data_IF_262826370590
#
_entry.id   IF_262826370590
#
_cell.length_a   1.000
_cell.length_b   1.000
_cell.length_c   1.000
_cell.angle_alpha   90.00
_cell.angle_beta   90.00
_cell.angle_gamma   90.00
#
_symmetry.space_group_name_H-M   'P 1'
#
loop_
_entity.id
_entity.type
_entity.pdbx_description
1 polymer ?
#
# COMPACT_ATOMS: atom_id res chain seq x y z
N UNK A 1 -17.53 -5.27 18.47
CA UNK A 1 -17.17 -4.56 17.87
C UNK A 1 -17.85 -4.32 16.39
N UNK A 2 -17.54 -2.96 16.04
CA UNK A 2 -17.78 -2.68 14.63
C UNK A 2 -16.52 -2.12 13.77
N UNK A 3 -16.66 -2.20 12.73
CA UNK A 3 -15.88 -1.70 11.67
C UNK A 3 -16.52 -0.96 10.14
N UNK A 4 -16.29 -0.03 10.44
CA UNK A 4 -15.97 0.67 9.02
C UNK A 4 -15.29 0.39 7.60
N UNK A 5 -15.53 0.30 7.07
CA UNK A 5 -14.51 -0.26 5.69
C UNK A 5 -15.03 0.94 4.64
N UNK A 6 -14.31 1.50 4.24
CA UNK A 6 -14.42 2.71 3.04
C UNK A 6 -14.27 2.08 1.77
N UNK A 7 -15.31 2.21 0.84
CA UNK A 7 -14.81 1.44 -0.74
C UNK A 7 -15.73 0.02 -0.70
N UNK A 8 -15.75 -0.38 -2.14
CA UNK A 8 -16.17 -1.68 -2.20
C UNK A 8 -15.54 -2.14 -4.04
N UNK A 9 -14.12 -1.61 -3.85
CA UNK A 9 -13.61 -2.07 -4.69
C UNK A 9 -12.84 -3.95 -4.48
N UNK A 10 -12.02 -3.99 -5.72
CA UNK A 10 -11.47 -5.24 -5.51
C UNK A 10 -10.70 -5.91 -3.99
N UNK A 11 -9.80 -4.60 -3.73
CA UNK A 11 -9.34 -4.91 -2.54
C UNK A 11 -10.02 -4.56 -1.19
N UNK A 12 -10.94 -3.98 -1.38
CA UNK A 12 -12.22 -3.81 -0.38
C UNK A 12 -12.42 -5.03 -0.05
N UNK A 13 -13.57 -5.99 -0.94
CA UNK A 13 -14.18 -6.98 -0.98
C UNK A 13 -13.30 -8.49 -0.32
N UNK A 14 -12.04 -8.14 -0.80
CA UNK A 14 -11.17 -8.94 0.21
C UNK A 14 -11.16 -8.79 1.34
N UNK A 15 -10.67 -7.38 2.20
CA UNK A 15 -10.62 -7.02 2.98
C UNK A 15 -12.22 -7.59 4.26
N UNK A 16 -12.93 -7.04 3.14
CA UNK A 16 -14.04 -7.44 3.73
C UNK A 16 -14.38 -8.99 3.96
N UNK A 17 -14.45 -10.02 3.37
CA UNK A 17 -14.41 -11.62 3.33
C UNK A 17 -13.31 -11.45 4.51
N UNK A 18 -12.51 -11.34 4.78
CA UNK A 18 -11.31 -11.76 5.90
C UNK A 18 -11.96 -11.47 6.99
N UNK A 19 -12.44 -10.14 7.02
CA UNK A 19 -13.09 -9.61 8.54
C UNK A 19 -14.46 -10.34 9.07
N UNK A 20 -14.94 -11.03 8.07
CA UNK A 20 -16.13 -11.86 7.94
C UNK A 20 -15.64 -13.28 8.62
N UNK A 21 -14.76 -13.68 8.13
CA UNK A 21 -14.33 -15.08 8.10
C UNK A 21 -13.47 -15.17 9.18
N UNK A 22 -12.88 -14.32 9.74
CA UNK A 22 -11.88 -14.01 11.06
C UNK A 22 -12.89 -13.38 12.10
N UNK A 23 -13.88 -12.95 12.42
CA UNK A 23 -14.78 -12.84 13.39
C UNK A 23 -14.37 -11.95 14.60
N UNK A 24 -13.41 -10.70 14.67
CA UNK A 24 -12.85 -9.52 15.43
C UNK A 24 -14.77 -8.55 15.81
N UNK A 25 -14.88 -8.73 14.74
CA UNK A 25 -16.26 -7.65 14.78
C UNK A 25 -17.54 -8.27 14.46
N UNK A 26 -18.49 -7.98 15.59
CA UNK A 26 -19.77 -8.50 15.26
C UNK A 26 -20.35 -7.29 13.81
N UNK A 27 -20.32 -6.38 13.30
CA UNK A 27 -20.37 -5.38 12.86
C UNK A 27 -19.47 -5.32 11.39
N UNK A 28 -19.88 -5.50 10.69
CA UNK A 28 -19.22 -4.64 9.15
C UNK A 28 -20.10 -3.64 8.25
N UNK A 29 -19.82 -2.51 8.31
CA UNK A 29 -20.38 -1.73 7.46
C UNK A 29 -19.54 -1.54 6.40
N UNK A 30 -20.07 -1.43 5.23
CA UNK A 30 -19.60 -0.75 4.05
C UNK A 30 -20.22 0.32 3.57
N UNK A 31 -19.05 1.60 3.52
CA UNK A 31 -19.83 2.55 2.94
C UNK A 31 -18.70 2.78 1.47
N UNK A 32 -19.84 3.30 0.37
CA UNK A 32 -19.48 3.47 -0.75
C UNK A 32 -20.72 4.42 -1.50
N UNK A 33 -19.84 4.88 -2.56
CA UNK A 33 -20.47 6.26 -3.59
C UNK A 33 -21.58 4.75 -4.74
N UNK A 34 -21.22 3.67 -4.71
CA UNK A 34 -21.56 2.69 -5.48
C UNK A 34 -22.50 1.85 -4.51
N UNK A 35 -23.45 2.08 -3.57
CA UNK A 35 -24.39 1.38 -2.95
C UNK A 35 -24.83 0.29 -3.71
N UNK A 36 -25.62 -0.09 -5.16
CA UNK A 36 -25.87 -1.53 -5.39
C UNK A 36 -25.34 -2.39 -5.50
N UNK A 37 -24.20 -2.00 -6.44
CA UNK A 37 -23.25 -2.81 -6.48
C UNK A 37 -21.87 -3.52 -5.21
N UNK A 38 -22.23 -2.72 -4.06
CA UNK A 38 -21.70 -3.05 -2.53
C UNK A 38 -22.80 -4.63 -2.40
N UNK A 39 -24.33 -4.10 -2.27
CA UNK A 39 -25.04 -4.95 -1.74
C UNK A 39 -25.02 -6.13 -2.64
N UNK A 40 -25.09 -6.09 -3.86
CA UNK A 40 -25.06 -7.30 -4.92
C UNK A 40 -23.71 -7.87 -4.43
N UNK A 41 -22.59 -7.54 -4.07
CA UNK A 41 -21.48 -8.11 -3.26
C UNK A 41 -21.76 -8.75 -1.74
N UNK A 42 -22.64 -8.15 -1.00
CA UNK A 42 -23.09 -8.70 0.13
C UNK A 42 -24.27 -9.80 0.03
N UNK A 43 -24.89 -9.55 -0.67
CA UNK A 43 -25.73 -10.92 -1.41
C UNK A 43 -25.53 -12.21 -1.58
N UNK A 44 -23.81 -12.51 -1.96
CA UNK A 44 -22.66 -13.27 -2.16
C UNK A 44 -22.66 -14.34 -0.64
N UNK A 45 -22.96 -13.36 0.51
CA UNK A 45 -22.64 -13.61 1.85
C UNK A 45 -23.53 -14.94 2.15
N UNK A 46 -23.59 -15.79 2.67
CA UNK A 46 -24.37 -16.44 3.82
C UNK A 46 -24.69 -15.92 4.96
N UNK A 47 -25.80 -16.16 5.51
CA UNK A 47 -26.24 -15.53 7.10
C UNK A 47 -25.91 -16.14 7.77
N UNK A 48 -24.26 -15.00 8.41
CA UNK A 48 -23.74 -16.07 9.38
C UNK A 48 -24.15 -14.77 10.79
N UNK A 49 -23.34 -15.25 11.87
CA UNK A 49 -22.93 -14.13 13.42
C UNK A 49 -22.74 -12.42 12.95
N UNK A 50 -22.12 -12.30 12.09
CA UNK A 50 -21.63 -10.93 11.57
C UNK A 50 -22.38 -10.11 10.62
N UNK A 51 -23.12 -9.36 11.71
CA UNK A 51 -23.86 -7.88 10.55
C UNK A 51 -23.25 -7.41 9.66
N UNK A 52 -24.12 -7.93 8.07
CA UNK A 52 -23.30 -6.90 7.12
C UNK A 52 -24.40 -6.09 6.64
N UNK A 53 -23.57 -3.97 6.75
CA UNK A 53 -24.48 -3.06 6.38
C UNK A 53 -24.30 -2.45 5.01
N UNK A 54 -24.97 -1.97 4.21
CA UNK A 54 -24.30 -0.68 2.98
C UNK A 54 -24.83 0.75 3.42
N UNK A 55 -23.62 1.63 3.46
CA UNK A 55 -24.39 2.53 3.91
C UNK A 55 -23.67 3.98 2.57
N UNK A 56 -24.35 4.32 1.48
CA UNK A 56 -24.20 5.43 0.71
C UNK A 56 -23.27 6.85 1.40
N UNK A 57 -21.86 6.53 1.27
CA UNK A 57 -21.56 8.00 1.72
C UNK A 57 -20.29 8.43 0.25
N UNK A 58 -20.00 9.75 0.29
CA UNK A 58 -19.09 10.30 -0.24
C UNK A 58 -17.96 10.63 0.63
N UNK A 59 -16.56 10.11 0.89
CA UNK A 59 -15.49 10.21 1.47
C UNK A 59 -15.20 11.86 0.95
N UNK A 60 -15.51 13.36 0.87
CA UNK A 60 -15.01 13.70 0.49
C UNK A 60 -16.01 14.79 1.14
N UNK A 61 -17.09 13.90 1.95
CA UNK A 61 -18.52 15.17 2.77
C UNK A 61 -17.99 14.93 4.37
N UNK A 62 -17.10 16.10 4.65
CA UNK A 62 -16.55 15.58 5.78
C UNK A 62 -17.50 15.06 7.26
N UNK A 63 -18.44 15.82 7.44
CA UNK A 63 -19.10 16.35 8.38
C UNK A 63 -19.74 14.49 8.22
N UNK A 64 -20.56 14.29 7.45
CA UNK A 64 -20.91 12.98 7.25
C UNK A 64 -20.37 11.90 7.36
N UNK A 65 -18.90 11.71 6.95
CA UNK A 65 -17.83 11.04 6.87
C UNK A 65 -17.38 10.38 8.45
N UNK A 66 -17.23 11.62 9.21
CA UNK A 66 -16.67 11.75 10.32
C UNK A 66 -17.87 11.25 11.72
N UNK A 67 -19.30 11.54 11.54
CA UNK A 67 -20.17 11.01 11.84
C UNK A 67 -20.71 9.90 11.95
N UNK A 68 -20.13 9.22 10.67
CA UNK A 68 -20.34 7.63 10.85
C UNK A 68 -19.35 6.90 11.15
N UNK A 69 -18.27 7.51 10.93
CA UNK A 69 -17.05 7.01 11.67
C UNK A 69 -17.09 7.43 13.23
N UNK A 70 -17.87 7.87 13.79
CA UNK A 70 -18.30 8.07 15.35
C UNK A 70 -18.80 7.11 15.89
N UNK A 71 -19.91 6.14 15.15
CA UNK A 71 -20.51 4.79 15.39
C UNK A 71 -19.68 3.94 14.76
N UNK A 72 -18.54 3.97 14.69
CA UNK A 72 -17.79 2.52 14.46
C UNK A 72 -16.33 2.69 15.61
N UNK A 73 -15.90 1.41 15.94
CA UNK A 73 -14.73 1.24 16.24
C UNK A 73 -13.31 1.45 16.21
N UNK A 74 -13.30 1.08 14.80
CA UNK A 74 -12.33 1.16 13.78
C UNK A 74 -12.96 1.95 12.49
N UNK A 75 -11.87 2.34 11.35
CA UNK A 75 -12.53 2.78 10.16
C UNK A 75 -11.33 2.06 9.61
N UNK A 76 -11.82 1.00 8.25
CA UNK A 76 -10.25 0.68 7.36
C UNK A 76 -11.06 1.38 6.18
N UNK A 77 -9.80 2.11 5.77
CA UNK A 77 -9.63 2.77 4.20
C UNK A 77 -9.05 2.24 3.15
N UNK A 78 -9.91 1.48 2.35
CA UNK A 78 -9.55 1.45 0.62
C UNK A 78 -10.55 2.15 0.04
N UNK A 79 -11.04 3.41 -0.05
CA UNK A 79 -11.25 3.74 -1.24
C UNK A 79 -10.51 4.96 -2.20
N UNK A 80 -10.02 3.97 -3.09
CA UNK A 80 -9.55 5.04 -3.88
C UNK A 80 -10.07 6.58 -5.02
N UNK A 81 -8.91 6.98 -5.93
CA UNK A 81 -7.75 7.16 -5.31
C UNK A 81 -7.19 7.99 -4.18
N UNK A 82 -6.01 6.90 -4.18
CA UNK A 82 -5.23 7.42 -2.32
C UNK A 82 -4.92 8.85 -2.63
N UNK A 83 -4.61 9.27 -3.62
CA UNK A 83 -3.73 10.80 -3.18
C UNK A 83 -4.93 11.75 -3.44
N UNK A 84 -6.28 11.49 -3.74
CA UNK A 84 -7.47 12.53 -3.06
C UNK A 84 -8.07 12.17 -1.77
N UNK A 85 -7.97 10.96 -1.55
CA UNK A 85 -9.30 10.28 -0.33
C UNK A 85 -8.47 10.17 0.57
N UNK A 86 -7.06 9.99 0.82
CA UNK A 86 -6.47 9.81 2.00
C UNK A 86 -6.32 10.54 3.29
N UNK A 87 -6.20 11.88 2.57
CA UNK A 87 -6.02 13.11 3.81
C UNK A 87 -7.43 13.43 4.03
N UNK A 88 -8.65 13.49 2.92
CA UNK A 88 -10.08 14.03 4.13
C UNK A 88 -10.59 12.52 4.86
N UNK A 89 -9.76 11.52 4.37
CA UNK A 89 -10.43 10.18 5.35
C UNK A 89 -9.86 10.68 6.97
N UNK A 90 -8.07 10.53 6.76
CA UNK A 90 -7.91 11.33 8.29
C UNK A 90 -8.34 12.10 8.68
N UNK A 91 -8.54 13.29 8.20
CA UNK A 91 -9.08 14.05 9.03
C UNK A 91 -10.73 13.82 9.58
N UNK A 92 -11.29 13.15 8.84
CA UNK A 92 -13.03 12.80 9.56
C UNK A 92 -12.10 11.62 10.58
N UNK A 93 -11.46 10.64 10.40
CA UNK A 93 -10.57 9.77 11.41
C UNK A 93 -10.46 10.89 12.41
N UNK A 94 -9.88 11.88 12.70
CA UNK A 94 -9.23 12.95 13.71
C UNK A 94 -10.56 13.57 14.15
N UNK A 95 -11.47 14.08 13.72
CA UNK A 95 -12.47 14.68 14.00
C UNK A 95 -13.85 13.68 14.54
N UNK A 96 -13.58 12.59 13.99
CA UNK A 96 -14.36 11.61 14.71
C UNK A 96 -13.75 11.08 16.46
N UNK A 97 -12.38 11.02 16.45
CA UNK A 97 -11.66 10.59 17.74
C UNK A 97 -11.60 8.94 17.37
N UNK A 98 -11.83 8.26 15.97
CA UNK A 98 -11.68 6.74 15.66
C UNK A 98 -10.51 6.38 15.14
N UNK A 99 -9.66 5.57 15.67
CA UNK A 99 -8.79 5.06 15.11
C UNK A 99 -8.75 4.30 13.17
N UNK A 100 -8.19 4.58 12.75
CA UNK A 100 -7.93 4.70 11.00
C UNK A 100 -6.52 3.93 10.63
N UNK A 101 -6.92 2.21 9.82
CA UNK A 101 -6.15 1.72 8.95
C UNK A 101 -6.30 2.51 7.83
N UNK A 102 -5.32 2.85 6.83
CA UNK A 102 -5.27 3.74 5.11
C UNK A 102 -4.75 2.85 4.27
N UNK A 103 -4.73 2.41 3.27
CA UNK A 103 -3.86 1.99 2.24
C UNK A 103 -3.13 2.87 1.85
N UNK A 104 -2.73 4.03 1.46
CA UNK A 104 -2.29 5.01 0.87
C UNK A 104 -0.83 4.74 0.89
N UNK A 105 -0.38 4.70 -0.61
CA UNK A 105 1.05 4.38 -1.36
C UNK A 105 1.03 5.23 -1.99
N UNK A 106 0.71 6.59 -2.18
CA UNK A 106 1.17 7.54 -2.92
C UNK A 106 2.33 8.43 -2.18
N UNK A 107 3.21 8.64 -2.50
CA UNK A 107 4.30 9.43 -2.03
C UNK A 107 3.75 11.01 -1.45
N UNK A 108 3.26 11.91 -2.07
CA UNK A 108 2.86 13.15 -2.01
C UNK A 108 1.72 13.20 -0.91
N UNK A 109 0.33 11.91 -1.05
CA UNK A 109 -0.39 11.90 0.45
C UNK A 109 -0.44 11.43 1.28
N UNK A 110 1.30 10.87 1.50
CA UNK A 110 1.88 9.92 3.02
C UNK A 110 2.51 11.09 3.15
N UNK A 111 3.31 12.06 2.69
CA UNK A 111 3.41 13.55 2.84
C UNK A 111 2.67 13.91 4.01
N UNK A 112 1.65 14.39 3.04
CA UNK A 112 0.21 14.86 3.77
C UNK A 112 -0.30 14.51 5.18
N UNK A 113 -0.18 13.61 4.82
CA UNK A 113 -0.81 12.24 6.14
C UNK A 113 0.17 12.16 7.03
N UNK A 114 1.51 12.51 7.27
CA UNK A 114 2.22 12.81 8.16
C UNK A 114 2.50 14.36 8.79
N UNK A 115 1.83 14.97 8.03
CA UNK A 115 1.73 16.46 8.39
C UNK A 115 0.18 16.58 9.27
N UNK A 116 -0.30 15.42 9.64
CA UNK A 116 -2.04 15.59 10.71
C UNK A 116 -1.39 14.86 11.82
N UNK A 117 -0.20 14.80 11.98
CA UNK A 117 0.62 13.39 13.16
C UNK A 117 0.32 14.48 14.38
N UNK A 118 0.41 15.99 14.23
CA UNK A 118 0.47 16.02 15.32
C UNK A 118 -1.40 16.46 15.90
N UNK A 119 -2.21 16.27 14.83
CA UNK A 119 -3.32 16.53 15.08
C UNK A 119 -4.12 15.00 15.38
N UNK A 120 -3.70 14.37 14.79
CA UNK A 120 -4.60 12.89 15.62
C UNK A 120 -3.58 13.06 16.83
N UNK A 121 -1.90 12.96 17.19
CA UNK A 121 -1.55 13.04 18.67
C UNK A 121 -2.99 13.40 19.55
N UNK A 122 -2.77 14.93 19.44
CA UNK A 122 -4.13 15.91 20.26
C UNK A 122 -5.14 15.25 20.42
N UNK A 123 -5.77 14.77 19.21
CA UNK A 123 -6.61 14.26 19.76
C UNK A 123 -7.05 12.54 19.99
N UNK A 124 -6.04 11.66 20.11
CA UNK A 124 -5.47 10.40 20.49
C UNK A 124 -5.85 9.50 19.86
N UNK A 125 -6.04 9.94 18.42
CA UNK A 125 -6.13 8.80 17.66
C UNK A 125 -5.22 8.33 16.66
N UNK A 126 -4.92 7.02 16.30
CA UNK A 126 -3.88 6.12 16.12
C UNK A 126 -4.80 5.97 14.06
N UNK A 127 -3.40 6.27 13.58
CA UNK A 127 -3.89 6.23 11.83
C UNK A 127 -2.49 5.51 11.73
N UNK A 128 -3.04 4.34 11.41
CA UNK A 128 -2.06 3.34 10.42
C UNK A 128 -1.98 3.75 8.69
N UNK A 129 -0.81 4.30 8.30
CA UNK A 129 -0.72 4.60 6.92
C UNK A 129 0.00 3.67 6.44
N UNK A 130 -0.33 3.54 4.87
CA UNK A 130 0.39 2.11 3.83
C UNK A 130 0.08 1.33 4.57
N UNK A 131 -0.83 0.78 5.03
CA UNK A 131 -0.78 -0.84 5.66
C UNK A 131 -1.70 -1.94 4.00
N UNK A 132 -1.01 -2.14 3.23
CA UNK A 132 -0.96 -2.83 1.82
C UNK A 132 -0.53 -3.86 1.98
N UNK A 133 -0.04 -4.24 0.83
CA UNK A 133 1.53 -4.86 0.51
C UNK A 133 2.68 -4.42 0.28
N UNK A 134 2.62 -3.15 -0.54
CA UNK A 134 3.88 -2.24 -0.39
C UNK A 134 3.35 -0.71 -0.83
N UNK A 135 3.38 0.05 0.33
CA UNK A 135 3.80 -0.33 1.39
C UNK A 135 3.32 -1.28 2.41
N UNK A 136 3.21 -1.79 3.33
CA UNK A 136 2.61 -2.22 4.58
C UNK A 136 3.35 -3.74 4.90
N UNK A 137 3.48 -4.48 4.24
CA UNK A 137 3.49 -6.21 4.06
C UNK A 137 5.31 -6.18 4.22
N UNK A 138 5.66 -5.25 3.18
CA UNK A 138 7.47 -4.65 2.61
C UNK A 138 8.04 -3.97 4.08
N UNK A 139 7.39 -3.27 4.26
CA UNK A 139 7.57 -2.06 5.80
C UNK A 139 7.91 -3.69 7.08
N UNK A 140 6.67 -3.97 7.06
CA UNK A 140 6.81 -5.11 8.45
C UNK A 140 7.62 -5.93 8.36
N UNK A 141 8.21 -6.37 7.07
CA UNK A 141 9.56 -7.75 6.49
C UNK A 141 10.59 -6.60 6.91
N UNK A 142 10.79 -5.35 6.38
CA UNK A 142 11.65 -4.81 6.68
C UNK A 142 12.74 -4.54 8.10
N UNK A 143 11.22 -4.12 9.08
CA UNK A 143 10.96 -4.02 10.41
C UNK A 143 11.71 -5.31 10.79
N UNK A 144 11.26 -6.76 10.98
CA UNK A 144 11.15 -8.02 10.96
C UNK A 144 12.96 -8.38 10.43
N UNK A 145 13.37 -8.18 9.60
CA UNK A 145 14.88 -8.00 9.13
C UNK A 145 15.29 -7.30 10.08
N UNK A 146 14.84 -6.16 10.44
CA UNK A 146 16.05 -4.85 11.41
C UNK A 146 15.66 -5.96 12.61
N UNK A 147 15.01 -6.27 13.06
CA UNK A 147 14.88 -6.19 14.66
C UNK A 147 15.93 -7.27 15.17
N UNK A 148 16.76 -8.38 13.61
CA UNK A 148 17.51 -9.27 13.74
C UNK A 148 18.86 -8.54 13.90
N UNK A 149 19.20 -7.29 13.86
CA UNK A 149 20.70 -6.77 12.73
C UNK A 149 20.84 -5.79 14.59
N UNK A 150 22.06 -5.86 14.72
CA UNK A 150 22.78 -4.48 15.38
C UNK A 150 22.85 -3.15 14.96
N UNK A 151 22.93 -3.15 13.50
CA UNK A 151 22.79 -1.82 12.72
C UNK A 151 22.22 -2.11 11.37
N UNK A 152 21.21 -1.49 10.76
CA UNK A 152 20.84 -1.38 9.55
C UNK A 152 21.52 0.18 8.51
N UNK A 153 21.56 -0.30 7.95
CA UNK A 153 22.24 0.07 6.70
C UNK A 153 21.79 1.11 5.49
N UNK A 154 20.59 -0.29 5.07
CA UNK A 154 20.13 -0.28 3.88
C UNK A 154 18.86 -1.07 3.95
N UNK A 155 17.41 -0.99 3.47
CA UNK A 155 16.28 -1.53 2.93
C UNK A 155 16.11 -1.44 1.65
N UNK A 156 15.90 -2.61 1.23
CA UNK A 156 15.14 -2.44 -0.33
C UNK A 156 14.15 -2.67 -0.30
N UNK A 157 12.79 -2.12 -1.01
CA UNK A 157 11.52 -2.85 -1.17
C UNK A 157 11.86 -2.96 -3.12
N UNK A 158 10.75 -4.01 -3.13
CA UNK A 158 10.23 -4.41 -4.49
C UNK A 158 9.52 -5.20 -4.76
N UNK A 159 8.39 -4.56 -5.67
CA UNK A 159 7.22 -5.39 -6.20
C UNK A 159 6.98 -6.04 -7.51
N UNK A 160 6.22 -6.70 -7.82
CA UNK A 160 5.58 -7.08 -9.60
C UNK A 160 4.24 -6.83 -9.34
N UNK A 161 3.62 -6.62 -10.22
CA UNK A 161 2.42 -6.40 -10.71
C UNK A 161 2.25 -7.17 -12.30
N UNK A 162 1.19 -8.03 -11.69
CA UNK A 162 0.63 -8.75 -13.80
C UNK A 162 -0.25 -7.72 -13.81
N UNK A 163 -0.39 -7.57 -15.29
CA UNK A 163 -1.47 -6.39 -16.01
C UNK A 163 -2.78 -7.41 -16.27
N UNK A 164 -2.85 -8.65 -15.97
CA UNK A 164 -4.21 -9.16 -15.80
C UNK A 164 -4.27 -9.20 -13.94
N UNK A 165 -3.59 -8.82 -13.15
CA UNK A 165 -4.39 -8.56 -11.80
C UNK A 165 -4.75 -6.42 -11.28
N UNK A 166 -4.77 -6.18 -12.76
CA UNK A 166 -4.82 -4.30 -12.21
C UNK A 166 -6.48 -4.17 -11.79
N UNK A 167 -7.06 -4.96 -11.15
CA UNK A 167 -8.05 -4.57 -10.45
C UNK A 167 -8.95 -3.45 -11.17
N UNK A 168 -9.53 -2.34 -10.16
CA UNK A 168 -10.35 -0.92 -11.18
C UNK A 168 -9.78 -0.41 -11.26
N UNK A 169 -10.87 0.79 -11.73
CA UNK A 169 -9.75 2.13 -12.10
C UNK A 169 -9.23 2.97 -11.13
N UNK A 170 -9.62 2.89 -9.72
CA UNK A 170 -9.04 3.32 -8.84
C UNK A 170 -7.54 3.15 -8.94
N UNK A 171 -7.52 2.08 -8.85
CA UNK A 171 -5.78 1.62 -8.79
C UNK A 171 -5.23 2.15 -10.19
N UNK A 172 -5.74 1.88 -10.95
CA UNK A 172 -5.31 2.17 -12.23
C UNK A 172 -4.82 3.70 -12.47
N UNK A 173 -5.89 5.03 -11.89
CA UNK A 173 -5.58 6.66 -11.81
C UNK A 173 -4.59 6.38 -10.96
N UNK A 174 -4.53 5.80 -10.14
CA UNK A 174 -3.02 6.13 -8.90
C UNK A 174 -1.81 4.50 -9.53
N UNK A 175 -2.00 3.93 -10.47
CA UNK A 175 -0.44 3.92 -11.21
C UNK A 175 -0.08 4.86 -12.21
N UNK A 176 -1.17 5.62 -12.85
CA UNK A 176 -1.16 6.90 -13.91
C UNK A 176 -0.48 7.93 -13.24
N UNK A 177 -0.81 8.43 -11.87
CA UNK A 177 -0.20 9.89 -11.43
C UNK A 177 0.87 8.80 -10.58
N UNK A 178 1.65 8.19 -10.01
CA UNK A 178 2.68 7.38 -9.32
C UNK A 178 3.48 7.47 -9.83
N UNK A 179 3.50 6.53 -10.94
CA UNK A 179 4.47 6.84 -12.19
C UNK A 179 4.79 7.63 -12.80
N UNK A 180 4.25 8.68 -12.86
CA UNK A 180 4.31 10.42 -13.86
C UNK A 180 5.06 11.21 -12.68
N UNK A 181 5.15 11.17 -11.53
CA UNK A 181 5.08 12.11 -10.51
C UNK A 181 6.42 11.90 -10.04
N UNK A 182 6.81 12.44 -9.06
CA UNK A 182 8.22 12.52 -8.33
C UNK A 182 8.48 11.03 -7.70
N UNK A 183 9.38 10.34 -7.75
CA UNK A 183 10.22 9.37 -7.16
C UNK A 183 11.16 9.69 -6.53
N UNK A 184 11.36 8.90 -5.64
CA UNK A 184 12.47 9.59 -4.07
C UNK A 184 13.41 8.19 -4.35
N UNK A 185 14.47 8.03 -3.33
CA UNK A 185 14.98 7.32 -3.14
C UNK A 185 15.75 8.11 -1.51
N UNK A 186 15.91 7.41 -0.48
CA UNK A 186 17.07 8.17 0.53
C UNK A 186 18.20 7.46 0.57
N UNK A 187 18.90 9.02 0.54
CA UNK A 187 20.42 8.11 0.48
C UNK A 187 21.43 9.27 1.24
N UNK A 188 22.24 8.84 2.59
CA UNK A 188 22.81 9.35 3.13
C UNK A 188 22.29 10.73 3.99
N UNK A 189 21.20 10.59 4.51
CA UNK A 189 20.50 11.53 5.54
C UNK A 189 19.86 12.06 4.49
N UNK A 190 19.07 12.11 3.22
CA UNK A 190 18.66 12.67 2.39
C UNK A 190 17.37 12.30 1.27
N UNK A 191 16.46 12.84 0.87
CA UNK A 191 15.60 12.06 -0.10
C UNK A 191 16.34 12.96 -1.36
N UNK A 192 16.65 12.22 -2.55
CA UNK A 192 17.44 12.43 -3.87
C UNK A 192 15.81 11.84 -5.00
N UNK A 193 15.55 13.03 -5.60
CA UNK A 193 14.88 12.51 -6.78
C UNK A 193 15.16 11.37 -7.57
N UNK A 194 14.19 10.96 -8.16
CA UNK A 194 14.78 9.88 -9.19
C UNK A 194 13.70 9.67 -10.44
N UNK A 195 14.17 8.99 -11.80
CA UNK A 195 12.83 8.59 -12.45
C UNK A 195 12.77 7.64 -12.88
N UNK A 196 11.18 7.65 -12.35
CA UNK A 196 10.20 6.33 -12.38
C UNK A 196 10.74 5.61 -13.63
N UNK A 197 10.67 4.15 -13.35
CA UNK A 197 11.14 3.38 -14.52
C UNK A 197 12.31 3.12 -15.26
N UNK A 198 13.36 4.50 -15.23
CA UNK A 198 14.46 5.08 -15.80
C UNK A 198 15.70 4.44 -15.45
N UNK A 199 15.56 4.90 -13.68
CA UNK A 199 16.41 5.60 -12.65
C UNK A 199 16.51 3.66 -11.53
N UNK A 200 17.69 3.48 -11.71
CA UNK A 200 17.83 2.33 -10.26
C UNK A 200 16.75 0.74 -10.95
N UNK A 201 17.34 0.18 -12.68
CA UNK A 201 17.22 -0.62 -13.17
C UNK A 201 18.67 -1.84 -12.66
N UNK A 202 17.73 -2.99 -11.92
CA UNK A 202 18.39 -4.31 -11.67
C UNK A 202 17.62 -5.17 -12.29
N UNK A 203 18.66 -6.35 -12.02
CA UNK A 203 17.49 -7.69 -12.30
C UNK A 203 17.77 -8.54 -10.89
N UNK A 204 16.28 -8.77 -10.12
CA UNK A 204 16.34 -9.29 -8.87
C UNK A 204 15.79 -10.14 -9.60
N UNK A 205 16.00 -11.78 -8.42
CA UNK A 205 15.42 -12.57 -8.39
C UNK A 205 14.11 -12.81 -7.40
N UNK A 206 13.05 -13.48 -8.03
CA UNK A 206 12.12 -13.60 -7.05
C UNK A 206 11.35 -14.98 -7.07
N UNK A 207 10.81 -15.39 -5.75
CA UNK A 207 9.83 -16.56 -5.64
C UNK A 207 9.21 -16.57 -6.96
N UNK A 208 8.75 -17.90 -7.53
CA UNK A 208 7.87 -18.49 -8.98
C UNK A 208 7.92 -17.89 -10.16
N UNK A 209 8.90 -16.63 -9.93
CA UNK A 209 8.70 -15.56 -11.29
C UNK A 209 10.38 -15.89 -11.70
N UNK A 210 11.46 -16.28 -10.97
CA UNK A 210 12.38 -15.73 -11.62
C UNK A 210 12.89 -14.70 -11.84
N UNK A 211 14.36 -14.15 -12.46
CA UNK A 211 14.93 -12.83 -12.42
C UNK A 211 14.24 -12.32 -13.40
N UNK A 212 13.92 -10.99 -12.85
CA UNK A 212 13.12 -9.74 -13.30
C UNK A 212 13.43 -8.42 -13.31
N UNK A 213 13.83 -7.99 -14.22
CA UNK A 213 13.90 -6.27 -14.04
C UNK A 213 13.08 -5.46 -13.54
N UNK A 214 13.16 -4.89 -12.72
CA UNK A 214 12.45 -3.99 -12.24
C UNK A 214 13.61 -2.04 -12.14
N UNK A 215 12.66 -1.17 -11.82
CA UNK A 215 13.40 -0.12 -11.63
C UNK A 215 12.38 0.69 -10.67
N UNK A 216 12.78 2.06 -10.00
CA UNK A 216 12.64 2.75 -9.18
C UNK A 216 11.44 3.23 -9.38
N UNK A 217 10.29 3.59 -8.77
CA UNK A 217 8.71 3.85 -8.64
C UNK A 217 8.52 5.05 -7.34
N UNK A 218 7.31 5.58 -7.55
CA UNK A 218 6.80 6.96 -6.71
C UNK A 218 6.46 6.63 -5.96
N UNK A 219 7.27 5.64 -4.92
CA UNK A 219 6.22 5.21 -3.32
C UNK A 219 6.71 5.77 -2.51
N UNK A 220 6.09 5.43 -1.38
CA UNK A 220 6.58 6.59 -0.25
C UNK A 220 7.38 5.98 0.40
N UNK A 221 7.78 4.53 0.65
CA UNK A 221 8.90 3.87 1.41
C UNK A 221 10.01 4.18 1.73
N UNK A 222 10.57 4.74 0.98
CA UNK A 222 12.03 4.98 1.41
C UNK A 222 11.91 6.21 2.55
N UNK A 223 11.05 7.47 2.42
CA UNK A 223 10.58 8.46 2.73
C UNK A 223 9.94 7.34 4.49
N UNK A 224 9.04 6.37 4.35
CA UNK A 224 8.55 5.95 5.92
C UNK A 224 10.14 5.50 6.47
N UNK A 225 10.79 4.50 5.67
CA UNK A 225 11.59 3.57 6.26
C UNK A 225 12.74 4.61 6.82
N UNK A 226 13.14 5.41 6.66
CA UNK A 226 14.47 6.97 6.50
C UNK A 226 13.45 7.14 8.13
N UNK A 227 12.47 7.61 8.43
CA UNK A 227 11.61 8.09 9.70
C UNK A 227 12.37 7.29 10.62
N UNK A 228 11.80 5.69 10.23
CA UNK A 228 11.34 4.40 11.37
C UNK A 228 12.85 4.25 11.63
N UNK A 229 14.03 4.22 10.49
CA UNK A 229 15.11 3.49 10.93
C UNK A 229 16.69 4.97 11.23
N UNK A 230 16.88 5.59 12.34
CA UNK A 230 17.45 6.27 12.18
C UNK A 230 19.04 5.92 11.86
N UNK A 231 19.77 4.54 11.56
CA UNK A 231 20.95 4.56 11.02
C UNK A 231 21.09 4.11 9.67
N UNK A 232 19.76 4.49 8.89
CA UNK A 232 18.95 4.06 8.00
C UNK A 232 20.39 5.02 6.84
N UNK A 233 21.16 4.27 5.79
CA UNK A 233 21.89 5.48 4.94
C UNK A 233 21.20 5.03 3.61
N UNK A 234 20.34 3.98 3.31
CA UNK A 234 20.10 3.95 1.81
C UNK A 234 18.18 3.47 1.66
N UNK A 235 17.61 4.29 1.49
CA UNK A 235 16.49 2.71 0.89
C UNK A 235 15.34 3.17 -0.63
N UNK A 236 15.55 2.58 -1.32
CA UNK A 236 14.58 2.56 -2.10
C UNK A 236 13.35 1.70 -2.78
N UNK A 237 12.61 2.30 -3.65
CA UNK A 237 11.25 0.86 -3.72
C UNK A 237 11.29 1.45 -5.11
N UNK A 238 11.39 -0.31 -5.99
CA UNK A 238 11.20 -0.41 -6.86
C UNK A 238 10.48 -1.34 -7.54
N UNK A 239 9.46 -1.35 -8.80
CA UNK A 239 8.55 -1.86 -9.49
C UNK A 239 8.72 -2.48 -10.94
N UNK A 240 8.54 -3.30 -11.14
CA UNK A 240 7.98 -3.49 -12.70
C UNK A 240 6.27 -4.06 -12.23
N UNK A 241 5.77 -4.08 -13.90
CA UNK A 241 4.56 -4.82 -14.49
C UNK A 241 4.98 -5.49 -15.23
N UNK A 242 3.68 -6.86 -15.43
CA UNK A 242 4.60 -7.98 -16.46
C UNK A 242 2.99 -8.25 -16.95
N UNK A 243 3.14 -8.23 -18.32
CA UNK A 243 3.99 -7.64 -19.22
C UNK A 243 4.35 -6.67 -19.51
N UNK A 244 6.48 -6.23 -19.76
CA UNK A 244 6.70 -5.40 -19.94
C UNK A 244 6.12 -3.83 -20.49
N UNK A 245 5.67 -4.20 -21.74
CA UNK A 245 4.57 -3.29 -22.11
C UNK A 245 3.54 -2.64 -21.43
N UNK A 246 3.37 -2.61 -20.59
CA UNK A 246 2.15 -2.04 -19.73
C UNK A 246 3.08 -1.29 -18.90
N UNK A 247 4.28 -1.43 -18.10
CA UNK A 247 5.58 0.07 -18.06
C UNK A 247 5.43 1.12 -19.32
N UNK A 248 5.70 0.51 -20.11
CA UNK A 248 5.35 1.85 -21.37
C UNK A 248 4.21 2.63 -21.34
N UNK A 249 3.06 1.62 -21.53
CA UNK A 249 1.79 2.08 -22.05
C UNK A 249 1.61 3.10 -20.49
N UNK A 250 1.85 2.68 -18.83
CA UNK A 250 1.11 3.71 -18.02
C UNK A 250 2.13 4.61 -17.86
N UNK A 251 3.68 4.69 -18.44
CA UNK A 251 4.31 6.25 -18.84
C UNK A 251 3.84 7.03 -19.59
N UNK A 252 2.99 6.59 -20.84
CA UNK A 252 3.30 7.50 -22.15
C UNK A 252 1.72 8.07 -21.77
N UNK A 253 0.45 7.30 -20.81
CA UNK A 253 -0.55 7.30 -20.57
C UNK A 253 -0.81 8.16 -19.34
N UNK A 254 0.60 8.10 -18.65
CA UNK A 254 0.46 9.19 -17.52
C UNK A 254 0.89 10.08 -17.73
N UNK A 255 1.72 10.37 -18.79
CA UNK A 255 2.17 11.75 -19.23
C UNK A 255 1.22 12.70 -19.65
N UNK A 256 0.11 11.84 -20.76
CA UNK A 256 -1.51 12.51 -21.18
C UNK A 256 -2.40 13.03 -20.16
N UNK A 257 -2.26 12.10 -19.13
CA UNK A 257 -3.03 11.95 -17.78
C UNK A 257 -2.83 13.59 -17.05
N UNK A 258 -1.81 13.82 -17.11
CA UNK A 258 -1.10 14.70 -16.40
C UNK A 258 -1.32 16.02 -17.08
N UNK A 259 -1.61 16.23 -18.17
CA UNK A 259 -2.24 17.80 -18.99
C UNK A 259 -2.91 18.29 -18.20
N UNK A 260 -3.74 17.73 -17.82
CA UNK A 260 -5.14 18.04 -16.91
C UNK A 260 -6.43 18.59 -17.47
N UNK A 261 -5.51 18.82 -18.94
CA UNK A 261 -6.96 19.56 -19.79
C UNK A 261 -7.29 19.13 -20.87
N UNK A 262 -8.99 18.57 -20.46
CA UNK A 262 -9.97 18.13 -21.40
C UNK A 262 -9.66 18.53 -23.06
N UNK A 263 -9.78 17.34 -23.33
CA UNK A 263 -9.20 17.37 -24.94
C UNK A 263 -11.25 17.13 -25.29
N UNK A 264 -11.25 17.88 -26.53
CA UNK A 264 -12.60 17.88 -27.29
C UNK A 264 -12.51 16.76 -28.58
N UNK A 265 -13.22 15.39 -28.46
CA UNK A 265 -13.46 14.24 -29.02
C UNK A 265 -14.80 14.26 -29.86
N UNK A 266 -14.76 14.49 -30.55
CA UNK A 266 -16.37 14.11 -31.12
C UNK A 266 -17.63 15.10 -31.14
N UNK A 267 -17.20 15.95 -30.05
CA UNK A 267 -18.32 17.33 -29.87
C UNK A 267 -18.44 16.97 -28.35
N UNK A 268 -17.28 16.06 -27.41
CA UNK A 268 -17.54 16.19 -26.18
C UNK A 268 -16.09 16.58 -25.30
N UNK A 269 -16.01 16.82 -24.26
CA UNK A 269 -15.10 17.47 -23.46
C UNK A 269 -14.58 15.96 -22.59
N UNK A 270 -13.49 15.39 -23.20
CA UNK A 270 -12.96 14.14 -22.39
C UNK A 270 -11.78 14.87 -21.63
N UNK A 271 -11.96 13.94 -20.60
CA UNK A 271 -10.80 14.05 -19.27
C UNK A 271 -9.06 12.79 -19.65
N UNK A 272 -8.23 13.69 -19.36
CA UNK A 272 -7.02 12.79 -19.78
C UNK A 272 -6.51 11.66 -18.85
N UNK A 273 -7.32 11.98 -17.65
CA UNK A 273 -6.85 10.93 -17.21
C UNK A 273 -8.05 9.66 -16.87
N UNK A 274 -9.05 10.41 -17.04
CA UNK A 274 -10.64 9.39 -17.54
C UNK A 274 -10.09 8.14 -18.42
N UNK A 275 -9.96 9.24 -19.85
CA UNK A 275 -9.41 8.55 -20.67
C UNK A 275 -8.15 7.29 -20.42
N UNK A 276 -7.07 8.34 -20.40
CA UNK A 276 -6.05 6.73 -20.03
C UNK A 276 -6.23 5.73 -18.92
N UNK A 277 -7.41 6.10 -17.69
CA UNK A 277 -7.69 5.10 -16.89
C UNK A 277 -8.42 3.79 -17.60
N UNK A 278 -9.26 4.39 -18.25
CA UNK A 278 -10.52 3.10 -19.00
C UNK A 278 -9.45 2.81 -19.99
N UNK A 279 -8.57 3.46 -20.80
CA UNK A 279 -7.67 2.38 -22.10
C UNK A 279 -6.70 1.32 -21.41
N UNK A 280 -6.07 1.81 -20.32
CA UNK A 280 -5.04 0.72 -19.82
C UNK A 280 -6.16 -0.18 -19.18
N UNK A 281 -7.00 0.00 -18.26
CA UNK A 281 -7.99 -0.58 -17.77
C UNK A 281 -8.38 -2.45 -18.80
N UNK A 282 -8.68 -1.02 -20.37
CA UNK A 282 -9.26 -2.34 -21.21
C UNK A 282 -8.21 -2.87 -22.06
N UNK A 283 -6.63 -2.47 -21.99
CA UNK A 283 -5.92 -3.43 -22.35
C UNK A 283 -5.28 -4.17 -21.22
N UNK A 284 -5.41 -3.94 -20.10
CA UNK A 284 -5.32 -4.94 -18.97
C UNK A 284 -6.07 -5.81 -18.96
N UNK A 285 -7.59 -6.02 -19.38
CA UNK A 285 -8.47 -7.12 -19.48
C UNK A 285 -8.17 -7.91 -20.66
N UNK A 286 -7.45 -7.61 -21.60
CA UNK A 286 -6.87 -8.41 -22.48
C UNK A 286 -6.10 -9.22 -22.47
N UNK A 287 -5.68 -9.18 -21.51
CA UNK A 287 -4.30 -10.30 -20.53
C UNK A 287 -5.16 -11.28 -20.25
N UNK A 288 -5.97 -11.84 -20.59
CA UNK A 288 -6.38 -13.09 -20.16
C UNK A 288 -5.87 -13.87 -20.19
N UNK A 289 -6.05 -15.00 -19.62
CA UNK A 289 -4.77 -16.37 -19.68
C UNK A 289 -3.52 -15.93 -18.92
N UNK A 290 -2.85 -15.10 -18.82
CA UNK A 290 -1.65 -14.41 -17.87
C UNK A 290 -1.65 -14.91 -16.56
N UNK A 291 -1.05 -15.81 -15.99
CA UNK A 291 -0.76 -15.67 -14.19
C UNK A 291 -0.85 -13.94 -13.49
N UNK A 292 -2.07 -14.15 -12.73
CA UNK A 292 -2.21 -12.89 -11.93
C UNK A 292 -1.32 -12.92 -10.90
N UNK A 293 -0.51 -13.91 -10.63
CA UNK A 293 0.83 -13.49 -9.79
C UNK A 293 1.94 -13.02 -10.18
N UNK A 294 2.02 -11.57 -8.99
CA UNK A 294 3.05 -11.60 -8.98
C UNK A 294 3.91 -11.15 -7.86
N UNK A 295 4.63 -10.47 -7.57
CA UNK A 295 5.33 -10.68 -6.09
C UNK A 295 6.00 -9.22 -5.42
N UNK A 296 6.16 -9.22 -4.29
CA UNK A 296 7.40 -8.83 -3.53
C UNK A 296 8.57 -8.93 -2.50
N UNK A 297 9.03 -8.30 -2.23
CA UNK A 297 10.54 -8.08 -1.89
C UNK A 297 11.19 -7.42 -1.22
N UNK A 298 11.54 -7.95 0.04
CA UNK A 298 12.21 -6.55 1.17
C UNK A 298 13.74 -7.44 1.32
N UNK A 299 14.62 -6.48 1.46
CA UNK A 299 15.95 -6.65 1.53
C UNK A 299 16.42 -5.96 2.76
N UNK A 300 17.24 -6.16 3.68
CA UNK A 300 17.61 -5.27 4.47
C UNK A 300 19.13 -5.39 5.25
N UNK A 301 19.97 -4.28 4.74
CA UNK A 301 21.20 -5.09 5.01
C UNK A 301 21.73 -4.38 6.34
N UNK A 302 22.86 -4.93 6.88
CA UNK A 302 23.65 -4.07 8.43
C UNK A 302 24.56 -5.30 8.78
N UNK A 303 24.69 -5.22 10.09
CA UNK A 303 25.38 -5.23 10.65
C UNK A 303 24.67 -6.45 11.78
N UNK A 304 25.39 -7.73 11.97
CA UNK A 304 25.55 -8.62 13.09
C UNK A 304 27.02 -8.59 13.78
N UNK A 305 27.21 -8.87 15.30
CA UNK A 305 28.32 -9.07 15.52
C UNK A 305 29.65 -8.72 14.90
N UNK A 306 29.57 -7.64 14.63
CA UNK A 306 31.08 -6.83 12.96
C UNK A 306 30.58 -7.42 12.08
N UNK A 307 30.18 -8.70 11.71
CA UNK A 307 29.71 -9.18 10.12
C UNK A 307 28.48 -8.52 9.92
N UNK A 308 28.87 -7.81 7.94
CA UNK A 308 27.50 -7.33 7.25
C UNK A 308 27.05 -8.48 6.76
N UNK A 309 25.52 -8.54 6.58
CA UNK A 309 25.13 -9.53 6.46
C UNK A 309 23.83 -9.16 5.98
N UNK A 310 23.09 -9.54 4.85
CA UNK A 310 21.56 -9.23 4.03
C UNK A 310 20.73 -10.04 4.85
N UNK A 311 19.40 -10.05 4.81
CA UNK A 311 18.30 -10.63 5.06
C UNK A 311 17.10 -10.36 3.70
N UNK A 312 17.00 -11.36 3.27
CA UNK A 312 16.19 -11.31 2.09
C UNK A 312 14.55 -11.71 2.38
N UNK A 313 13.28 -11.31 2.08
CA UNK A 313 12.34 -12.01 2.25
C UNK A 313 11.40 -11.90 1.00
N UNK A 314 10.85 -12.61 0.52
CA UNK A 314 9.98 -12.71 -1.06
C UNK A 314 8.66 -13.60 -0.53
N UNK A 315 7.66 -12.81 -1.01
CA UNK A 315 6.08 -14.45 -1.00
C UNK A 315 5.59 -13.84 -2.85
N UNK A 316 5.09 -14.78 -3.17
CA UNK A 316 4.39 -14.52 -4.39
C UNK A 316 2.99 -14.51 -3.79
N UNK A 317 1.85 -13.31 -4.86
CA UNK A 317 0.58 -13.21 -4.64
C UNK A 317 -0.09 -12.61 -5.33
N UNK A 318 -1.45 -12.49 -5.59
CA UNK A 318 -2.08 -11.36 -5.77
C UNK A 318 -2.19 -10.11 -5.20
N UNK A 319 -2.64 -9.03 -6.32
CA UNK A 319 -2.41 -7.41 -5.35
C UNK A 319 -3.94 -7.49 -4.50
N UNK A 320 -4.65 -8.28 -4.94
CA UNK A 320 -5.71 -7.70 -3.87
C UNK A 320 -5.86 -8.47 -2.56
N UNK A 321 -5.40 -9.69 -2.44
CA UNK A 321 -4.73 -10.15 -1.19
C UNK A 321 -4.19 -9.87 -0.82
N UNK A 322 -2.49 -9.47 -0.98
CA UNK A 322 -1.90 -8.68 -0.58
C UNK A 322 -1.96 -7.29 -0.15
N UNK A 323 -3.07 -6.91 -0.16
CA UNK A 323 -3.40 -5.42 0.19
C UNK A 323 -4.70 -5.93 1.28
N UNK A 324 -5.73 -5.96 0.75
CA UNK A 324 -6.67 -6.37 1.22
C UNK A 324 -7.05 -6.96 2.73
N UNK A 325 -6.13 -8.19 3.20
CA UNK A 325 -6.01 -8.51 4.05
C UNK A 325 -5.20 -8.34 5.33
N UNK A 326 -4.09 -7.90 4.85
CA UNK A 326 -3.26 -6.49 5.55
C UNK A 326 -4.16 -5.92 6.09
N UNK A 327 -4.93 -4.70 5.18
CA UNK A 327 -5.70 -3.97 5.51
C UNK A 327 -6.69 -4.31 7.22
N UNK A 328 -7.53 -5.78 6.60
CA UNK A 328 -8.50 -6.07 8.03
C UNK A 328 -7.30 -7.02 9.46
N UNK A 329 -5.93 -7.19 8.90
CA UNK A 329 -5.59 -7.77 9.84
C UNK A 329 -5.49 -6.29 10.83
N UNK A 330 -4.54 -5.11 10.16
CA UNK A 330 -4.43 -3.70 10.78
C UNK A 330 -5.55 -3.13 11.32
N UNK A 331 -6.80 -3.59 10.69
CA UNK A 331 -8.44 -3.33 11.59
C UNK A 331 -8.65 -3.72 12.67
N UNK A 332 -8.38 -4.97 12.77
CA UNK A 332 -8.43 -5.88 13.98
C UNK A 332 -7.55 -5.54 14.90
N UNK A 333 -6.09 -5.77 14.63
CA UNK A 333 -5.32 -4.67 15.61
C UNK A 333 -5.42 -3.78 16.53
N UNK A 334 -5.92 -2.64 16.11
CA UNK A 334 -6.37 -1.57 16.70
C UNK A 334 -7.49 -1.48 17.09
N UNK A 335 -8.71 -2.51 16.59
CA UNK A 335 -9.53 -2.95 17.32
C UNK A 335 -9.56 -3.49 18.87
N UNK A 336 -8.25 -4.50 18.83
CA UNK A 336 -8.02 -4.91 19.94
C UNK A 336 -7.04 -4.40 20.71
N UNK A 337 -6.96 -3.52 20.45
CA UNK A 337 -5.44 -2.17 21.00
C UNK A 337 -4.15 -3.24 21.51
N UNK A 338 -4.01 -3.83 20.53
CA UNK A 338 -2.32 -4.24 19.87
C UNK A 338 -1.67 -3.25 19.05
N UNK A 339 -2.32 -2.64 18.54
CA UNK A 339 -1.55 -0.92 18.18
C UNK A 339 -2.62 0.33 18.71
N UNK A 340 -1.32 1.02 19.65
CA UNK A 340 -2.01 1.96 20.24
C UNK A 340 -1.41 3.01 20.69
N UNK A 341 -0.95 3.88 19.27
CA UNK A 341 0.09 4.82 19.11
C UNK A 341 -0.26 6.17 18.75
N UNK A 342 -1.29 6.96 19.29
CA UNK A 342 -1.66 7.78 18.75
C UNK A 342 -0.59 8.75 17.74
N UNK A 343 -1.33 9.06 16.85
CA UNK A 343 -0.44 9.91 15.76
C UNK A 343 -0.59 9.37 14.43
N UNK A 344 -0.15 9.52 13.52
CA UNK A 344 0.31 8.91 11.80
C UNK A 344 1.06 8.48 11.94
N UNK A 345 1.31 6.67 11.81
CA UNK A 345 2.12 6.28 11.86
C UNK A 345 2.44 4.89 10.70
N UNK A 346 3.31 5.04 10.37
CA UNK A 346 3.64 3.45 9.52
C UNK A 346 3.99 2.91 9.79
N UNK A 347 3.40 1.30 9.00
CA UNK A 347 3.35 0.54 9.50
C UNK A 347 4.60 -0.47 10.71
N UNK A 348 5.86 -0.55 9.83
CA UNK A 348 6.99 -0.73 10.75
C UNK A 348 7.28 0.27 12.26
N UNK A 349 6.85 1.42 11.95
CA UNK A 349 6.71 1.98 13.62
C UNK A 349 6.10 1.40 14.60
N UNK A 350 4.93 1.05 14.11
CA UNK A 350 3.47 0.55 15.24
C UNK A 350 2.95 -0.98 15.35
N UNK A 351 3.64 -1.36 14.06
CA UNK A 351 2.89 -3.32 14.00
C UNK A 351 3.98 -3.76 14.67
N UNK A 352 4.04 -4.81 15.45
CA UNK A 352 4.50 -5.59 15.82
C UNK A 352 5.06 -7.10 15.16
N UNK A 353 6.27 -7.60 14.52
CA UNK A 353 5.87 -8.36 13.00
C UNK A 353 5.74 -9.98 13.22
N UNK A 354 5.77 -10.09 14.92
CA UNK A 354 5.51 -11.13 15.06
C UNK A 354 3.87 -11.94 15.16
N UNK A 355 3.28 -11.11 15.43
CA UNK A 355 1.46 -11.22 15.41
C UNK A 355 1.08 -10.83 14.39
N UNK A 356 1.77 -9.72 13.39
CA UNK A 356 1.29 -9.58 12.00
C UNK A 356 1.70 -10.84 10.87
N UNK A 357 2.84 -11.54 11.25
CA UNK A 357 3.45 -12.53 10.19
C UNK A 357 2.13 -13.72 10.89
N UNK A 358 2.59 -13.85 11.89
CA UNK A 358 1.32 -14.87 11.99
C UNK A 358 -0.13 -15.12 11.81
N UNK A 359 -0.77 -14.07 12.15
CA UNK A 359 -2.20 -13.32 11.49
C UNK A 359 -1.42 -13.82 10.23
N UNK A 360 -0.79 -13.24 9.44
CA UNK A 360 -0.68 -13.71 7.71
C UNK A 360 -0.83 -15.08 7.43
N UNK A 361 0.06 -15.66 8.36
CA UNK A 361 -0.03 -17.39 8.08
C UNK A 361 -0.78 -18.09 8.27
N UNK A 362 -1.83 -17.63 9.49
CA UNK A 362 -3.19 -18.77 9.93
C UNK A 362 -3.79 -18.23 8.31
N UNK A 363 -4.16 -17.59 7.51
CA UNK A 363 -4.90 -17.17 6.20
C UNK A 363 -4.42 -18.14 5.53
N UNK A 364 -3.28 -18.52 5.40
CA UNK A 364 -2.63 -19.65 4.30
C UNK A 364 -2.51 -18.72 2.81
N UNK A 365 -2.03 -17.27 2.53
CA UNK A 365 -2.33 -16.65 1.33
C UNK A 365 -1.17 -16.16 0.92
N UNK A 366 0.28 -16.57 1.52
CA UNK A 366 1.20 -16.55 0.86
C UNK A 366 2.13 -17.18 2.03
N UNK A 367 3.24 -17.99 1.11
CA UNK A 367 4.53 -18.15 2.07
C UNK A 367 5.89 -17.28 2.00
N UNK A 368 5.79 -16.79 3.43
CA UNK A 368 7.47 -15.74 3.13
C UNK A 368 8.38 -17.00 2.96
N UNK A 369 9.32 -16.35 2.08
CA UNK A 369 10.87 -17.10 1.82
C UNK A 369 11.66 -16.22 2.39
N UNK A 370 12.73 -16.71 3.33
CA UNK A 370 13.54 -16.13 4.17
C UNK A 370 14.99 -16.39 3.37
N UNK A 371 15.86 -15.57 3.42
CA UNK A 371 17.37 -16.27 3.45
C UNK A 371 18.44 -15.18 4.19
N UNK A 372 19.09 -15.38 4.40
CA UNK A 372 20.49 -14.88 5.10
C UNK A 372 21.71 -15.14 4.44
N UNK A 373 22.30 -13.79 3.88
CA UNK A 373 23.25 -13.69 2.93
C UNK A 373 24.56 -13.32 3.80
N UNK A 374 25.73 -13.25 2.97
CA UNK A 374 26.75 -12.48 3.40
C UNK A 374 26.28 -11.30 2.81
N UNK A 375 27.17 -10.10 2.96
CA UNK A 375 26.85 -8.54 2.63
C UNK A 375 28.56 -8.25 2.41
N UNK A 376 28.89 -8.20 1.06
CA UNK A 376 29.50 -7.25 0.51
C UNK A 376 29.62 -5.73 0.31
N UNK A 377 29.99 -4.81 1.66
CA UNK A 377 29.67 -3.36 1.49
C UNK A 377 30.49 -2.73 -0.02
N UNK A 378 29.61 -2.41 -0.71
CA UNK A 378 30.84 -1.18 -1.71
C UNK A 378 30.75 -0.10 -1.22
N UNK A 379 31.77 -0.24 -2.38
CA UNK A 379 32.48 0.81 -1.18
C UNK A 379 32.62 2.39 -1.77
N UNK A 380 32.20 2.97 -0.61
CA UNK A 380 31.93 4.20 -1.13
C UNK A 380 32.07 4.97 -2.24
N UNK A 381 31.68 5.35 -3.03
CA UNK A 381 31.79 5.90 -4.28
C UNK A 381 32.68 7.37 -3.77
N UNK A 382 33.44 7.78 -3.66
CA UNK A 382 33.73 9.13 -3.12
C UNK A 382 34.98 8.83 -2.01
N UNK A 383 35.32 8.11 -1.45
CA UNK A 383 36.97 8.25 -0.95
C UNK A 383 38.32 7.97 -1.64
N UNK A 384 38.27 9.30 -2.44
CA UNK A 384 39.71 9.58 -3.38
C UNK A 384 40.44 10.09 -2.34
N UNK A 385 41.73 10.15 -2.11
CA UNK A 385 42.61 10.83 -1.17
C UNK A 385 42.85 11.67 -1.53
#
# INVERSE_FOLDING_TARGET
MRVLVLGCGEMAKVAIRDLVEHPVFQHVTIATRRVPAAEDFLATFPHGTVRLRVVGVDVQQQETLAALMHQHDVTCNLAGPNYLNAVPVARAAIAAGRPLVDVSDDFAASLDLFGLDSAARAAGVTIVMGLGASPGVTNILARHGADQLDRVEEIRTSWIMRGSDMGGPALIRHLLFSNTHRAFVFEDGAMREVRPFEDGRETIEYPVLGPVEVAHIGHPEPFMLARSFPSLRYADDKATFLPTQVNSLLMELGRVARSGRPVPVGGRLIDPMDFAASYVLEHCRRLEGVSPIGALRTEVRGEVGGRAVRRVYAAAGRIGIGTGIPAAIGAMLLAIRKIDQPGVQPPEACIEPEWFLAALDQRHIASIEEQVLDWEREPVAGARR
#
